data_IF_173372387206
#
_entry.id   IF_173372387206
#
_cell.length_a   1.000
_cell.length_b   1.000
_cell.length_c   1.000
_cell.angle_alpha   90.00
_cell.angle_beta   90.00
_cell.angle_gamma   90.00
#
_symmetry.space_group_name_H-M   'P 1'
#
loop_
_entity.id
_entity.type
_entity.pdbx_description
1 polymer ?
#
# COMPACT_ATOMS: atom_id res chain seq x y z
N UNK A 1 22.43 4.87 -16.83
CA UNK A 1 21.75 5.60 -18.05
C UNK A 1 21.56 5.38 -19.53
N UNK A 2 21.63 3.88 -20.06
CA UNK A 2 22.41 4.32 -21.23
C UNK A 2 21.28 4.23 -22.52
N UNK A 3 19.99 3.97 -22.13
CA UNK A 3 19.06 3.68 -22.98
C UNK A 3 17.51 4.28 -22.64
N UNK A 4 17.50 5.63 -21.96
CA UNK A 4 16.02 6.60 -21.78
C UNK A 4 15.06 6.12 -20.48
N UNK A 5 16.00 5.17 -19.58
CA UNK A 5 15.09 4.82 -18.67
C UNK A 5 14.65 5.75 -17.79
N UNK A 6 13.41 6.18 -17.17
CA UNK A 6 13.41 7.08 -16.49
C UNK A 6 12.98 6.95 -15.33
N UNK A 7 12.11 5.73 -15.46
CA UNK A 7 11.09 5.65 -14.15
C UNK A 7 11.45 4.24 -14.04
N UNK A 8 10.90 4.07 -12.21
CA UNK A 8 11.48 2.35 -11.69
C UNK A 8 9.84 2.07 -11.39
N UNK A 9 9.25 0.85 -11.02
CA UNK A 9 8.26 0.38 -9.53
C UNK A 9 8.95 -0.48 -8.83
N UNK A 10 9.02 -1.01 -7.83
CA UNK A 10 9.41 -1.67 -6.97
C UNK A 10 8.65 -3.00 -6.75
N UNK A 11 8.64 -3.81 -6.87
CA UNK A 11 7.84 -5.07 -7.27
C UNK A 11 8.28 -6.18 -6.22
N UNK A 12 8.49 -5.94 -5.32
CA UNK A 12 9.28 -7.14 -4.15
C UNK A 12 8.05 -6.66 -3.15
N UNK A 13 7.67 -7.75 -2.46
CA UNK A 13 6.73 -7.91 -1.21
C UNK A 13 7.08 -7.79 -0.32
N UNK A 14 8.11 -7.77 0.18
CA UNK A 14 8.88 -8.01 1.75
C UNK A 14 8.80 -5.71 1.39
N UNK A 15 8.18 -5.86 2.67
CA UNK A 15 8.32 -4.22 3.09
C UNK A 15 9.33 -3.62 2.90
N UNK A 16 9.95 -4.05 4.07
CA UNK A 16 11.51 -3.49 4.21
C UNK A 16 12.37 -2.99 3.12
N UNK A 17 12.41 -4.52 2.46
CA UNK A 17 13.52 -5.06 1.49
C UNK A 17 12.79 -3.56 -0.08
N UNK A 18 11.64 -3.66 -0.02
CA UNK A 18 10.98 -3.00 -1.08
C UNK A 18 11.25 -1.46 -1.05
N UNK A 19 10.87 -0.88 0.65
CA UNK A 19 11.94 0.67 0.95
C UNK A 19 13.05 0.47 0.50
N UNK A 20 13.92 -0.12 0.88
CA UNK A 20 15.55 0.00 0.80
C UNK A 20 15.66 -0.02 -0.99
N UNK A 21 14.59 -0.88 -1.61
CA UNK A 21 14.97 -0.55 -3.53
C UNK A 21 14.32 0.46 -3.63
N UNK A 22 13.24 1.41 -3.60
CA UNK A 22 12.73 2.35 -3.11
C UNK A 22 13.78 3.46 -3.24
N UNK A 23 14.31 3.45 -2.44
CA UNK A 23 15.27 5.10 -2.45
C UNK A 23 16.49 4.70 -2.98
N UNK A 24 17.07 3.75 -3.02
CA UNK A 24 18.27 3.47 -3.66
C UNK A 24 17.71 3.62 -5.20
N UNK A 25 16.77 2.92 -6.02
CA UNK A 25 16.67 3.43 -7.74
C UNK A 25 16.40 4.91 -7.63
N UNK A 26 16.31 5.59 -6.75
CA UNK A 26 16.50 7.21 -6.33
C UNK A 26 16.97 8.06 -6.39
N UNK A 27 18.58 7.72 -6.19
CA UNK A 27 20.37 8.07 -6.22
C UNK A 27 20.65 7.79 -7.40
N UNK A 28 19.80 6.80 -7.94
CA UNK A 28 19.91 6.92 -9.97
C UNK A 28 19.42 7.99 -10.44
N UNK A 29 18.96 8.70 -9.74
CA UNK A 29 17.97 9.71 -10.51
C UNK A 29 16.85 9.07 -11.62
N UNK A 30 16.58 8.16 -10.95
CA UNK A 30 15.20 7.50 -11.82
C UNK A 30 13.98 7.86 -10.35
N UNK A 31 12.89 7.69 -11.28
CA UNK A 31 12.17 8.41 -10.63
C UNK A 31 10.62 7.34 -10.41
N UNK A 32 10.10 7.27 -9.27
CA UNK A 32 8.60 6.08 -8.85
C UNK A 32 7.83 6.41 -10.22
N UNK A 33 7.29 5.37 -10.62
CA UNK A 33 6.14 5.40 -11.43
C UNK A 33 4.82 4.65 -11.12
N UNK A 34 3.94 4.50 -11.46
CA UNK A 34 2.53 3.60 -10.81
C UNK A 34 2.39 3.06 -11.61
N UNK A 35 2.40 1.93 -10.82
CA UNK A 35 1.44 0.43 -12.42
C UNK A 35 0.13 0.12 -11.78
N UNK A 36 -1.05 0.61 -12.55
CA UNK A 36 -2.15 0.38 -12.41
C UNK A 36 -3.18 -0.48 -13.09
N UNK A 37 -3.47 -1.56 -13.22
CA UNK A 37 -4.45 -2.51 -13.85
C UNK A 37 -5.23 -1.53 -14.62
N UNK A 38 -5.93 -1.66 -15.65
CA UNK A 38 -6.94 -1.20 -16.26
C UNK A 38 -8.24 -1.10 -15.28
N UNK A 39 -8.38 -2.80 -15.12
CA UNK A 39 -9.95 -2.61 -13.85
C UNK A 39 -10.28 -2.40 -12.67
N UNK A 40 -8.97 -1.69 -12.35
CA UNK A 40 -9.49 -1.40 -11.02
C UNK A 40 -10.00 0.07 -11.10
N UNK A 41 -11.02 0.20 -10.29
CA UNK A 41 -11.69 0.73 -9.73
C UNK A 41 -11.49 2.07 -8.92
N UNK A 42 -11.24 3.32 -9.40
CA UNK A 42 -10.76 4.56 -8.73
C UNK A 42 -12.02 5.54 -8.38
N UNK A 43 -12.48 5.42 -7.36
CA UNK A 43 -13.63 7.15 -7.47
C UNK A 43 -12.97 7.98 -7.30
N UNK A 44 -13.95 8.81 -6.89
CA UNK A 44 -13.59 10.43 -6.16
C UNK A 44 -12.41 10.73 -5.65
N UNK A 45 -11.79 11.81 -6.14
CA UNK A 45 -10.87 12.24 -4.60
C UNK A 45 -10.21 11.42 -4.58
N UNK A 46 -9.62 10.58 -4.99
CA UNK A 46 -8.63 9.70 -4.26
C UNK A 46 -7.50 9.99 -4.57
N UNK A 47 -6.48 10.17 -3.36
CA UNK A 47 -4.89 10.47 -4.32
C UNK A 47 -3.73 9.52 -4.11
N UNK A 48 -3.03 9.50 -5.13
CA UNK A 48 -2.09 8.04 -4.97
C UNK A 48 -0.39 8.85 -4.73
N UNK A 49 0.08 8.71 -4.16
CA UNK A 49 1.39 8.70 -4.17
C UNK A 49 2.29 8.31 -5.66
N UNK A 50 3.58 7.97 -5.32
CA UNK A 50 4.42 7.51 -6.46
C UNK A 50 5.14 6.30 -6.04
N UNK A 51 5.23 5.20 -7.17
CA UNK A 51 5.57 3.95 -6.83
C UNK A 51 4.75 3.29 -6.54
N UNK A 52 3.29 3.09 -6.80
CA UNK A 52 1.85 2.50 -6.76
C UNK A 52 1.53 1.55 -7.34
N UNK A 53 1.44 0.07 -6.92
CA UNK A 53 1.38 -1.26 -7.70
C UNK A 53 -0.16 -1.48 -7.39
N UNK A 54 -0.74 -1.19 -8.34
CA UNK A 54 -2.96 -1.70 -7.29
C UNK A 54 -2.83 -2.85 -9.36
N UNK A 55 -2.93 -3.70 -8.24
CA UNK A 55 -3.45 -4.88 -9.25
C UNK A 55 -5.05 -4.91 -9.64
N UNK A 56 -5.48 -6.20 -10.38
CA UNK A 56 -6.73 -6.16 -10.50
C UNK A 56 -8.20 -6.09 -9.95
N UNK A 57 -8.97 -5.53 -10.20
CA UNK A 57 -10.13 -6.18 -9.10
C UNK A 57 -9.87 -5.13 -8.08
N UNK A 58 -9.27 -4.12 -7.47
CA UNK A 58 -9.01 -3.49 -6.63
C UNK A 58 -9.63 -2.47 -6.70
N UNK A 59 -10.86 -1.96 -5.35
CA UNK A 59 -11.46 -0.78 -5.44
C UNK A 59 -10.77 0.10 -4.82
N UNK A 60 -10.50 1.26 -5.02
CA UNK A 60 -10.21 2.82 -3.91
C UNK A 60 -11.52 3.35 -4.09
N UNK A 61 -12.13 3.06 -2.75
CA UNK A 61 -13.64 4.16 -2.61
C UNK A 61 -13.33 5.74 -2.04
N UNK A 62 -14.00 6.76 -2.58
CA UNK A 62 -13.92 7.80 -2.77
C UNK A 62 -13.04 8.38 -1.09
N UNK A 63 -12.23 9.52 -1.23
CA UNK A 63 -11.35 10.29 -0.61
C UNK A 63 -10.17 9.40 -0.04
N UNK A 64 -10.24 8.32 -0.64
CA UNK A 64 -9.06 7.09 -0.38
C UNK A 64 -7.97 8.31 -0.17
N UNK A 65 -6.68 8.07 0.37
CA UNK A 65 -5.46 8.38 0.15
C UNK A 65 -4.32 7.00 0.19
N UNK A 66 -3.65 6.90 -0.43
CA UNK A 66 -2.66 5.91 -0.63
C UNK A 66 -1.30 6.70 -0.77
N UNK A 67 -0.17 5.99 0.19
CA UNK A 67 1.26 6.63 -0.38
C UNK A 67 2.08 6.72 -1.30
N UNK A 68 3.28 6.17 -1.12
CA UNK A 68 4.33 5.94 -2.18
C UNK A 68 4.48 4.54 -1.76
N UNK A 69 5.59 3.68 -2.67
CA UNK A 69 5.74 2.31 -2.85
C UNK A 69 4.92 1.65 -2.23
N UNK A 70 3.47 1.74 -2.54
CA UNK A 70 2.63 0.63 -1.76
C UNK A 70 2.43 -0.39 -2.98
N UNK A 71 1.96 -1.69 -2.20
CA UNK A 71 1.17 -2.52 -3.21
C UNK A 71 -0.45 -2.89 -3.00
N UNK A 72 -1.42 -2.80 -3.72
CA UNK A 72 -2.61 -3.06 -3.38
C UNK A 72 -2.78 -4.28 -4.85
N UNK A 73 -3.24 -5.45 -3.87
CA UNK A 73 -3.10 -6.90 -4.46
C UNK A 73 -4.51 -6.63 -4.57
N UNK A 74 -4.93 -8.12 -5.65
CA UNK A 74 -6.26 -8.10 -6.24
C UNK A 74 -6.96 -7.95 -5.49
N UNK A 75 -8.18 -7.76 -5.76
CA UNK A 75 -9.51 -7.48 -5.39
C UNK A 75 -9.60 -6.87 -3.47
N UNK A 76 -8.31 -6.22 -3.44
CA UNK A 76 -8.39 -5.22 -2.10
C UNK A 76 -9.53 -4.22 -2.37
N UNK A 77 -9.97 -3.58 -1.23
CA UNK A 77 -11.08 -2.61 -0.88
C UNK A 77 -10.64 -1.79 -0.30
N UNK A 78 -10.08 -0.48 0.22
CA UNK A 78 -10.06 0.63 0.20
C UNK A 78 -11.02 1.51 0.41
N UNK A 79 -12.18 1.55 2.02
CA UNK A 79 -13.33 1.90 1.70
C UNK A 79 -13.40 3.62 2.01
N UNK A 80 -14.62 4.40 1.75
CA UNK A 80 -14.37 5.89 1.75
C UNK A 80 -13.61 6.28 2.72
N UNK A 81 -13.04 7.48 2.29
CA UNK A 81 -11.78 8.26 3.31
C UNK A 81 -10.57 7.34 4.19
N UNK A 82 -10.62 5.93 3.72
CA UNK A 82 -9.40 5.56 4.31
C UNK A 82 -7.82 5.95 3.89
N UNK A 83 -7.10 5.50 4.57
CA UNK A 83 -6.11 6.30 4.32
C UNK A 83 -4.47 5.27 4.70
N UNK A 84 -4.00 4.68 3.47
CA UNK A 84 -2.16 3.45 3.46
C UNK A 84 -1.51 4.44 3.54
N UNK A 85 -0.60 4.21 4.31
CA UNK A 85 0.75 5.07 4.40
C UNK A 85 1.98 4.24 4.02
N UNK A 86 3.39 5.11 3.64
CA UNK A 86 4.31 4.59 2.67
C UNK A 86 4.52 3.23 2.67
N UNK A 87 5.19 2.30 2.03
CA UNK A 87 5.95 1.38 1.87
C UNK A 87 4.76 0.31 2.63
N UNK A 88 3.59 -0.34 2.61
CA UNK A 88 2.58 -0.92 3.32
C UNK A 88 2.48 -1.67 2.03
N UNK A 89 1.84 -3.14 2.08
CA UNK A 89 1.47 -3.77 1.44
C UNK A 89 0.16 -4.63 2.26
N UNK A 90 -0.86 -4.17 1.26
CA UNK A 90 -2.03 -4.85 1.64
C UNK A 90 -2.30 -5.96 0.23
N UNK A 91 -2.60 -6.96 0.77
CA UNK A 91 -2.87 -8.85 0.33
C UNK A 91 -4.14 -8.43 -0.25
N UNK A 92 -4.06 -9.87 -1.06
CA UNK A 92 -5.31 -10.35 -1.73
C UNK A 92 -6.62 -10.52 -0.83
N UNK A 93 -7.38 -9.61 -1.33
CA UNK A 93 -8.93 -9.83 -0.71
C UNK A 93 -9.34 -8.63 0.05
N UNK A 94 -8.08 -8.54 0.75
CA UNK A 94 -8.08 -7.39 2.39
C UNK A 94 -8.69 -6.07 2.20
N UNK A 95 -10.02 -5.78 3.38
CA UNK A 95 -10.93 -4.88 3.12
C UNK A 95 -10.21 -3.50 4.19
N UNK A 96 -10.24 -2.43 4.24
CA UNK A 96 -10.12 -1.25 4.84
C UNK A 96 -11.36 -1.15 5.14
N UNK A 97 -11.23 -0.76 6.39
CA UNK A 97 -13.10 0.22 6.90
C UNK A 97 -13.04 1.32 6.31
N UNK A 98 -13.83 2.26 6.35
CA UNK A 98 -13.69 3.47 5.88
C UNK A 98 -13.38 3.97 7.31
N UNK A 99 -12.28 5.54 7.19
CA UNK A 99 -11.95 6.27 7.87
C UNK A 99 -10.66 5.73 8.85
N UNK A 100 -10.31 4.76 8.76
CA UNK A 100 -9.40 3.76 8.70
C UNK A 100 -7.89 3.94 8.36
N UNK A 101 -7.14 4.65 9.09
CA UNK A 101 -5.39 4.56 8.93
C UNK A 101 -4.59 3.52 8.97
N UNK A 102 -4.16 2.88 7.69
CA UNK A 102 -2.76 1.81 7.85
C UNK A 102 -1.54 2.83 7.73
N UNK A 103 -0.39 2.38 9.01
CA UNK A 103 0.47 2.83 8.67
C UNK A 103 1.43 2.75 7.91
N UNK A 104 2.61 3.21 8.31
CA UNK A 104 4.09 3.41 7.56
C UNK A 104 4.06 1.69 7.62
N UNK A 105 4.64 1.44 6.67
CA UNK A 105 5.10 -0.12 6.58
C UNK A 105 4.40 -1.73 7.20
N UNK A 106 3.33 -1.43 7.07
CA UNK A 106 2.27 -2.42 7.71
C UNK A 106 1.76 -3.14 6.36
N UNK A 107 1.70 -4.53 7.15
CA UNK A 107 1.74 -5.84 6.23
C UNK A 107 -0.07 -6.28 6.01
N UNK A 108 -0.98 -6.12 5.96
CA UNK A 108 -2.18 -6.69 5.90
C UNK A 108 -2.29 -7.92 5.60
N UNK A 109 -2.40 -9.20 6.05
CA UNK A 109 -2.73 -10.56 5.62
C UNK A 109 -3.77 -10.54 4.46
N UNK A 110 -4.09 -11.76 4.04
CA UNK A 110 -5.17 -12.24 2.89
C UNK A 110 -6.32 -12.35 3.23
N UNK A 111 -7.03 -11.72 2.97
CA UNK A 111 -8.83 -11.58 3.29
C UNK A 111 -8.53 -11.40 4.55
N UNK A 112 -8.31 -10.11 5.31
CA UNK A 112 -8.20 -9.96 6.60
C UNK A 112 -9.07 -8.35 6.39
N UNK A 113 -9.58 -8.03 7.56
CA UNK A 113 -10.10 -6.78 7.69
C UNK A 113 -9.61 -5.74 8.39
N UNK A 114 -9.27 -4.65 7.95
CA UNK A 114 -8.74 -3.48 9.22
C UNK A 114 -9.83 -2.65 9.42
N UNK A 115 -10.60 -3.28 10.49
CA UNK A 115 -11.47 -2.42 11.20
C UNK A 115 -11.27 -1.14 12.01
N UNK A 116 -10.12 -1.07 12.37
CA UNK A 116 -9.79 0.61 13.47
C UNK A 116 -8.09 0.61 12.71
N UNK A 117 -8.00 1.38 13.03
CA UNK A 117 -6.29 2.18 13.01
C UNK A 117 -5.13 0.95 13.54
N UNK A 118 -4.09 1.37 12.25
CA UNK A 118 -2.84 -0.08 12.60
C UNK A 118 -2.25 0.97 12.61
N UNK A 119 -1.47 0.91 13.65
CA UNK A 119 0.32 1.80 14.05
C UNK A 119 1.53 1.18 12.48
N UNK A 120 2.00 1.86 12.56
CA UNK A 120 3.44 1.68 11.71
C UNK A 120 4.32 0.01 12.22
N UNK A 121 4.65 -0.13 11.40
CA UNK A 121 5.03 -1.51 11.65
C UNK A 121 4.54 -2.77 11.68
N UNK A 122 3.31 -3.01 11.83
CA UNK A 122 2.78 -4.03 12.03
C UNK A 122 2.57 -4.84 11.03
N UNK A 123 2.14 -6.36 11.52
CA UNK A 123 1.67 -7.23 10.53
C UNK A 123 0.71 -8.30 10.78
N UNK A 124 -0.79 -8.28 10.14
CA UNK A 124 -1.42 -8.48 10.04
C UNK A 124 -1.88 -10.06 9.96
N UNK A 125 -2.17 -10.85 10.30
CA UNK A 125 -2.19 -12.49 9.82
C UNK A 125 -3.50 -13.02 8.51
N UNK A 126 -3.08 -13.42 7.84
CA UNK A 126 -4.63 -14.16 7.15
C UNK A 126 -5.45 -13.99 7.74
N UNK A 127 -6.40 -13.31 7.13
CA UNK A 127 -7.85 -13.32 7.48
C UNK A 127 -8.66 -12.75 8.90
N UNK A 128 -7.70 -12.35 9.75
CA UNK A 128 -7.47 -11.65 11.11
C UNK A 128 -8.65 -10.64 10.70
N UNK A 129 -9.30 -10.21 11.88
CA UNK A 129 -10.22 -9.11 12.67
C UNK A 129 -9.59 -8.15 13.41
N UNK A 130 -9.42 -7.32 12.58
CA UNK A 130 -9.03 -5.98 13.65
C UNK A 130 -10.24 -5.07 14.26
N UNK A 131 -10.56 -5.32 15.08
CA UNK A 131 -11.68 -4.72 15.54
C UNK A 131 -11.25 -3.48 17.18
N UNK A 132 -9.79 -3.49 17.16
CA UNK A 132 -9.18 -2.49 18.55
C UNK A 132 -7.96 -2.09 17.31
N UNK A 133 -7.59 -0.82 17.71
CA UNK A 133 -6.79 0.14 17.06
C UNK A 133 -5.37 -0.92 17.79
N UNK A 134 -4.71 -1.15 16.69
CA UNK A 134 -3.02 -1.19 17.11
C UNK A 134 -2.27 -0.60 17.05
N UNK A 135 -1.45 -0.16 18.29
CA UNK A 135 -0.17 0.86 18.65
C UNK A 135 0.79 0.35 17.39
N UNK A 136 1.84 1.33 16.96
CA UNK A 136 2.95 1.44 16.28
C UNK A 136 3.72 0.37 17.27
N UNK A 137 4.46 -0.69 16.46
CA UNK A 137 5.69 -0.84 16.77
C UNK A 137 6.96 -0.78 16.25
N UNK A 138 8.20 -0.81 16.98
CA UNK A 138 9.36 -0.88 16.33
C UNK A 138 10.07 -1.65 15.87
N UNK A 139 10.66 -1.02 14.95
CA UNK A 139 11.39 -1.68 13.52
C UNK A 139 12.73 -2.14 14.30
N UNK A 140 12.17 -3.78 14.22
CA UNK A 140 13.65 -4.42 14.74
C UNK A 140 14.77 -4.55 13.75
N UNK A 141 15.73 -3.81 14.58
CA UNK A 141 17.13 -3.66 13.57
C UNK A 141 17.98 -4.92 13.16
#
# INVERSE_FOLDING_TARGET
QKEGVFGFVVAVGDNYLREKYYYECQQYNLCPVNVISSDVIIQHNVSLGKGVIICPGAILCSGVTIGNNIIIEPGVICNVNSKVCDHSNIRVGAIIRGMVEIGKNVHIGIRSYAGEDIGKNNKISIGEIVTKKIEDKFRAE
#
